data_IF_877781645979
#
_entry.id   IF_877781645979
#
_cell.length_a   1.000
_cell.length_b   1.000
_cell.length_c   1.000
_cell.angle_alpha   90.00
_cell.angle_beta   90.00
_cell.angle_gamma   90.00
#
_symmetry.space_group_name_H-M   'P 1'
#
loop_
_entity.id
_entity.type
_entity.pdbx_description
1 polymer ?
#
# COMPACT_ATOMS: atom_id res chain seq x y z
N UNK A 1 -1.77 -30.64 66.48
CA UNK A 1 -1.48 -30.01 65.29
C UNK A 1 -2.15 -28.89 65.35
N UNK A 2 -0.79 -27.84 65.30
CA UNK A 2 -0.85 -26.68 66.52
C UNK A 2 -1.11 -25.12 65.32
N UNK A 3 -2.05 -24.47 66.61
CA UNK A 3 -2.79 -22.83 65.70
C UNK A 3 -1.61 -22.44 64.62
N UNK A 4 -0.75 -22.54 64.77
CA UNK A 4 0.16 -21.79 64.00
C UNK A 4 0.32 -22.66 62.31
N UNK A 5 0.20 -24.03 62.16
CA UNK A 5 -0.16 -23.95 60.61
C UNK A 5 -1.44 -23.62 59.73
N UNK A 6 -2.57 -23.37 61.10
CA UNK A 6 -3.86 -22.67 60.34
C UNK A 6 -3.68 -21.35 60.26
N UNK A 7 -3.11 -20.40 60.59
CA UNK A 7 -3.10 -18.99 59.97
C UNK A 7 -1.78 -18.97 58.92
N UNK A 8 -0.76 -19.89 59.16
CA UNK A 8 -0.25 -19.60 57.72
C UNK A 8 -1.18 -20.41 56.28
N UNK A 9 -1.83 -20.98 56.53
CA UNK A 9 -2.60 -21.74 55.50
C UNK A 9 -3.69 -20.29 54.82
N UNK A 10 -4.30 -19.54 56.43
CA UNK A 10 -5.34 -19.00 55.45
C UNK A 10 -4.51 -17.63 55.13
N UNK A 11 -3.60 -17.48 55.45
CA UNK A 11 -2.68 -16.44 55.07
C UNK A 11 -2.24 -16.47 53.63
N UNK A 12 -1.94 -17.84 53.04
CA UNK A 12 -1.65 -18.43 51.75
C UNK A 12 -2.82 -18.67 50.65
N UNK A 13 -4.13 -18.62 51.44
CA UNK A 13 -5.34 -18.71 50.53
C UNK A 13 -5.72 -17.47 50.39
N UNK A 14 -5.56 -16.20 51.16
CA UNK A 14 -5.80 -14.77 50.26
C UNK A 14 -4.85 -14.14 49.83
N UNK A 15 -3.95 -14.27 50.21
CA UNK A 15 -3.00 -14.21 48.79
C UNK A 15 -3.12 -14.77 47.39
N UNK A 16 -3.42 -15.97 47.44
CA UNK A 16 -3.81 -16.57 46.28
C UNK A 16 -4.94 -15.84 45.40
N UNK A 17 -6.18 -15.74 46.62
CA UNK A 17 -7.10 -14.71 45.89
C UNK A 17 -7.11 -13.47 45.69
N UNK A 18 -6.46 -12.68 46.04
CA UNK A 18 -5.62 -11.38 45.92
C UNK A 18 -5.10 -11.48 44.41
N UNK A 19 -4.13 -12.21 44.11
CA UNK A 19 -3.19 -12.61 42.67
C UNK A 19 -4.26 -12.79 41.86
N UNK A 20 -5.37 -13.73 42.01
CA UNK A 20 -6.13 -13.70 40.95
C UNK A 20 -7.35 -13.10 40.89
N UNK A 21 -7.79 -12.04 41.24
CA UNK A 21 -8.37 -10.63 40.99
C UNK A 21 -7.62 -9.75 40.08
N UNK A 22 -6.40 -9.28 40.61
CA UNK A 22 -5.64 -8.70 39.81
C UNK A 22 -5.40 -8.98 38.52
N UNK A 23 -5.88 -10.57 37.38
CA UNK A 23 -5.42 -10.74 36.82
C UNK A 23 -6.22 -10.51 35.71
N UNK A 24 -7.84 -9.66 36.03
CA UNK A 24 -9.12 -9.71 35.64
C UNK A 24 -8.87 -8.06 35.59
N UNK A 25 -7.55 -7.16 35.17
CA UNK A 25 -7.65 -5.93 34.32
C UNK A 25 -7.47 -5.94 32.68
N UNK A 26 -8.51 -5.17 32.79
CA UNK A 26 -8.62 -3.93 31.47
C UNK A 26 -8.33 -4.86 30.47
N UNK A 27 -8.85 -5.41 29.82
CA UNK A 27 -9.27 -5.59 28.38
C UNK A 27 -9.83 -4.33 27.97
N UNK A 28 -9.79 -3.09 28.51
CA UNK A 28 -10.24 -1.80 27.56
C UNK A 28 -10.07 -2.29 26.08
N UNK A 29 -10.80 -2.52 25.07
CA UNK A 29 -11.67 -2.76 23.62
C UNK A 29 -11.24 -0.99 23.60
N UNK A 30 -10.15 -0.03 23.32
CA UNK A 30 -9.56 0.67 23.05
C UNK A 30 -10.90 0.89 21.86
N UNK A 31 -11.35 2.24 22.48
CA UNK A 31 -13.22 2.18 21.28
C UNK A 31 -12.24 2.50 20.56
N UNK A 32 -12.34 2.01 19.08
CA UNK A 32 -11.84 2.61 17.69
C UNK A 32 -12.55 3.92 17.24
N UNK A 33 -11.85 5.25 17.89
CA UNK A 33 -12.09 6.71 17.55
C UNK A 33 -11.73 6.49 16.17
N UNK A 34 -13.12 6.33 15.04
CA UNK A 34 -12.76 6.52 13.38
C UNK A 34 -12.62 7.61 13.70
N UNK A 35 -11.32 7.88 13.19
CA UNK A 35 -10.91 9.32 12.80
C UNK A 35 -11.67 9.78 11.62
N UNK A 36 -12.16 11.49 12.43
CA UNK A 36 -13.34 11.60 11.05
C UNK A 36 -12.15 12.40 9.89
N UNK A 37 -10.96 12.56 10.27
CA UNK A 37 -10.28 13.52 9.48
C UNK A 37 -9.51 13.08 8.75
N UNK A 38 -9.33 14.11 7.30
CA UNK A 38 -9.09 13.18 5.73
C UNK A 38 -7.57 13.56 6.11
N UNK A 39 -7.32 12.19 5.46
CA UNK A 39 -5.42 12.24 5.38
C UNK A 39 -5.32 13.36 3.57
N UNK A 40 -4.53 14.20 4.44
CA UNK A 40 -4.62 15.42 3.50
C UNK A 40 -2.81 15.00 2.59
N UNK A 41 -2.97 14.90 1.00
CA UNK A 41 -1.74 14.98 0.67
C UNK A 41 -2.23 15.56 -0.81
N UNK A 42 -0.12 16.27 -1.35
CA UNK A 42 -0.31 17.19 -2.58
C UNK A 42 -0.13 15.90 -4.27
N UNK A 43 -0.15 14.96 -3.66
CA UNK A 43 -0.09 14.00 -4.52
C UNK A 43 -0.37 12.63 -4.21
N UNK A 44 -0.36 11.64 -5.43
CA UNK A 44 -0.62 10.15 -4.05
C UNK A 44 -0.33 8.71 -6.01
N UNK A 45 0.55 8.10 -5.20
CA UNK A 45 1.18 7.74 -6.35
C UNK A 45 1.01 6.33 -5.32
N UNK A 46 0.89 4.84 -6.18
CA UNK A 46 0.67 3.81 -6.44
C UNK A 46 2.20 2.95 -6.29
N UNK A 47 2.36 2.64 -4.96
CA UNK A 47 3.91 1.25 -4.83
C UNK A 47 3.61 0.54 -4.67
N UNK A 48 2.29 -0.41 -4.99
CA UNK A 48 2.00 -1.78 -5.67
C UNK A 48 1.66 -2.58 -4.35
N UNK A 49 1.46 -3.78 -4.48
CA UNK A 49 2.26 -4.66 -5.54
C UNK A 49 0.90 -5.28 -6.80
N UNK A 50 0.47 -4.76 -6.94
CA UNK A 50 -1.15 -5.33 -8.07
C UNK A 50 -2.06 -3.96 -8.41
N UNK A 51 -3.00 -3.87 -9.38
CA UNK A 51 -3.20 -3.04 -9.97
C UNK A 51 -4.08 -2.32 -9.70
N UNK A 52 -4.98 -2.65 -8.69
CA UNK A 52 -5.78 -2.06 -7.57
C UNK A 52 -5.44 -0.64 -7.17
N UNK A 53 -4.04 -0.27 -6.72
CA UNK A 53 -4.19 0.87 -5.65
C UNK A 53 -3.80 1.95 -7.03
N UNK A 54 -3.50 1.91 -8.32
CA UNK A 54 -3.63 2.73 -9.41
C UNK A 54 -5.06 2.39 -9.35
N UNK A 55 -5.76 1.85 -10.34
CA UNK A 55 -7.03 1.53 -10.79
C UNK A 55 -7.86 2.42 -10.13
N UNK A 56 -7.88 2.73 -8.34
CA UNK A 56 -8.54 3.42 -7.54
C UNK A 56 -8.12 4.78 -7.54
N UNK A 57 -7.03 4.98 -7.77
CA UNK A 57 -6.13 6.06 -7.79
C UNK A 57 -7.02 7.41 -9.19
N UNK A 58 -7.07 6.26 -10.28
CA UNK A 58 -7.32 6.60 -11.47
C UNK A 58 -9.25 7.27 -11.92
N UNK A 59 -9.41 5.71 -10.63
CA UNK A 59 -11.26 5.78 -10.80
C UNK A 59 -11.34 7.03 -9.87
N UNK A 60 -11.34 7.58 -8.92
CA UNK A 60 -11.62 8.84 -8.13
C UNK A 60 -10.84 10.01 -8.70
N UNK A 61 -10.13 10.07 -9.50
CA UNK A 61 -9.90 11.40 -10.45
C UNK A 61 -8.84 11.56 -9.78
N UNK A 62 -7.85 11.02 -8.99
CA UNK A 62 -6.52 11.50 -7.66
C UNK A 62 -5.21 11.15 -8.46
N UNK A 63 -5.28 11.07 -9.91
CA UNK A 63 -4.48 10.44 -10.89
C UNK A 63 -3.86 11.61 -11.54
N UNK A 64 -2.71 12.52 -11.28
CA UNK A 64 -1.85 13.69 -11.94
C UNK A 64 -0.85 12.80 -13.26
N UNK A 65 -0.49 11.95 -12.93
CA UNK A 65 0.65 11.32 -13.78
C UNK A 65 0.62 9.91 -14.25
N UNK A 66 0.44 9.08 -14.91
CA UNK A 66 1.06 7.92 -14.65
C UNK A 66 2.55 7.87 -14.37
N UNK A 67 2.08 6.73 -13.29
CA UNK A 67 3.30 6.41 -12.92
C UNK A 67 4.09 5.46 -13.42
N UNK A 68 5.48 4.63 -13.24
CA UNK A 68 5.93 3.73 -14.09
C UNK A 68 5.66 2.63 -13.06
N UNK A 69 5.20 2.01 -12.06
CA UNK A 69 4.96 1.08 -11.61
C UNK A 69 3.25 0.80 -11.44
N UNK A 70 3.10 1.73 -12.28
CA UNK A 70 1.18 1.58 -12.60
C UNK A 70 0.98 0.17 -12.96
N UNK A 71 -0.07 -0.84 -12.53
CA UNK A 71 -0.21 -1.72 -13.40
C UNK A 71 0.91 -3.18 -13.42
N UNK A 72 2.28 -3.14 -12.95
CA UNK A 72 3.18 -3.62 -12.51
C UNK A 72 2.82 -4.90 -11.03
N UNK A 73 3.54 -5.86 -11.14
CA UNK A 73 3.34 -6.80 -10.34
C UNK A 73 4.68 -7.55 -9.76
N UNK A 74 4.94 -8.36 -8.68
CA UNK A 74 5.82 -8.61 -8.53
C UNK A 74 7.05 -7.80 -8.10
N UNK A 75 6.93 -7.10 -6.96
CA UNK A 75 7.99 -6.13 -6.47
C UNK A 75 8.21 -5.68 -4.93
N UNK A 76 8.88 -5.83 -4.28
CA UNK A 76 8.89 -5.51 -3.13
C UNK A 76 9.08 -3.87 -2.67
N UNK A 77 9.05 -3.21 -1.55
CA UNK A 77 9.12 -1.80 -1.04
C UNK A 77 10.66 -1.35 -1.22
N UNK A 78 11.62 -2.44 -0.72
CA UNK A 78 13.08 -1.91 -1.36
C UNK A 78 13.47 -1.87 -3.06
N UNK A 79 12.71 -2.81 -4.06
CA UNK A 79 12.94 -2.60 -5.07
C UNK A 79 12.03 -1.65 -5.57
N UNK A 80 11.32 -0.61 -4.69
CA UNK A 80 10.71 0.44 -4.84
C UNK A 80 11.71 1.97 -4.55
N UNK A 81 12.22 1.39 -3.69
CA UNK A 81 13.05 2.41 -3.29
C UNK A 81 14.12 2.70 -3.96
N UNK A 82 15.00 1.40 -4.35
CA UNK A 82 16.14 1.51 -5.33
C UNK A 82 15.53 1.70 -6.60
N UNK A 83 14.81 1.85 -7.10
CA UNK A 83 14.30 2.33 -8.54
C UNK A 83 14.18 4.13 -8.27
N UNK A 84 13.94 4.63 -7.55
CA UNK A 84 13.55 6.03 -7.02
C UNK A 84 14.95 6.46 -6.90
N UNK A 85 15.78 5.69 -5.89
CA UNK A 85 17.05 6.19 -5.82
C UNK A 85 17.92 6.27 -6.68
N UNK A 86 17.89 5.51 -8.02
CA UNK A 86 18.73 5.29 -8.95
C UNK A 86 17.71 5.81 -10.37
N UNK A 87 16.43 6.46 -9.87
CA UNK A 87 15.76 7.32 -11.15
C UNK A 87 15.55 6.22 -12.21
N UNK A 88 14.71 5.47 -11.82
CA UNK A 88 14.52 4.04 -12.91
C UNK A 88 15.47 3.54 -13.76
N UNK A 89 16.68 4.52 -13.85
CA UNK A 89 17.91 3.76 -14.56
C UNK A 89 18.16 2.80 -15.80
N UNK A 90 18.08 1.72 -14.54
CA UNK A 90 17.69 0.04 -14.64
C UNK A 90 16.29 -0.68 -14.95
N UNK A 91 15.36 0.48 -14.80
CA UNK A 91 13.84 -0.63 -15.09
C UNK A 91 13.85 -1.24 -16.21
N UNK A 92 13.31 -2.68 -16.41
CA UNK A 92 13.21 -3.54 -17.24
C UNK A 92 14.89 -2.93 -18.83
N UNK A 93 15.60 -2.42 -17.87
CA UNK A 93 17.00 -2.74 -19.15
C UNK A 93 17.22 -4.16 -19.30
N UNK A 94 17.14 -4.85 -18.68
CA UNK A 94 17.02 -6.36 -19.99
C UNK A 94 15.66 -7.11 -19.49
N UNK A 95 14.94 -7.78 -20.17
CA UNK A 95 13.80 -8.51 -20.44
C UNK A 95 13.82 -9.89 -20.56
N UNK A 96 12.88 -10.45 -20.21
CA UNK A 96 12.26 -12.06 -20.79
C UNK A 96 10.92 -11.78 -20.62
N UNK A 97 10.64 -12.44 -21.98
CA UNK A 97 9.19 -13.12 -22.36
C UNK A 97 9.03 -14.21 -20.94
N UNK A 98 7.86 -14.46 -20.05
CA UNK A 98 7.34 -15.31 -19.10
C UNK A 98 5.83 -15.92 -19.92
N UNK A 99 6.25 -17.46 -19.57
CA UNK A 99 4.62 -18.32 -20.28
C UNK A 99 3.52 -17.29 -19.35
N UNK A 100 2.40 -17.33 -20.08
CA UNK A 100 1.19 -16.79 -19.40
C UNK A 100 0.27 -17.37 -20.50
N UNK A 101 -0.79 -17.75 -19.64
CA UNK A 101 -2.06 -18.44 -20.09
C UNK A 101 -3.76 -18.00 -19.89
N UNK A 102 -3.01 -15.99 -19.22
CA UNK A 102 -4.84 -15.57 -18.76
C UNK A 102 -4.62 -14.25 -19.76
N UNK A 103 -3.70 -13.53 -20.49
CA UNK A 103 -4.17 -12.78 -21.33
C UNK A 103 -4.02 -13.06 -23.23
N UNK A 104 -5.34 -12.89 -23.41
CA UNK A 104 -5.22 -12.97 -25.26
C UNK A 104 -4.49 -12.20 -25.74
N UNK A 105 -4.23 -10.90 -25.25
CA UNK A 105 -3.81 -9.85 -26.29
C UNK A 105 -2.57 -9.05 -25.67
N UNK A 106 -1.87 -9.77 -24.63
CA UNK A 106 -0.56 -9.10 -24.16
C UNK A 106 0.41 -10.63 -23.81
N UNK A 107 1.29 -10.09 -23.44
CA UNK A 107 2.71 -10.73 -23.35
C UNK A 107 3.11 -10.55 -21.68
N UNK A 108 3.43 -11.76 -20.59
CA UNK A 108 3.86 -10.99 -19.41
C UNK A 108 5.29 -11.20 -19.60
N UNK A 109 5.79 -9.43 -19.54
CA UNK A 109 7.44 -9.40 -19.38
C UNK A 109 8.13 -9.45 -18.08
N UNK A 110 9.53 -9.85 -18.09
CA UNK A 110 9.85 -9.38 -16.69
C UNK A 110 10.97 -8.84 -16.83
N UNK A 111 10.84 -7.92 -16.11
CA UNK A 111 12.27 -7.03 -15.77
C UNK A 111 13.38 -8.39 -15.18
N UNK A 112 14.36 -8.46 -15.67
CA UNK A 112 15.55 -9.88 -15.26
C UNK A 112 16.12 -9.39 -13.76
N UNK A 113 16.56 -7.89 -13.88
CA UNK A 113 17.14 -7.21 -12.55
C UNK A 113 16.67 -7.13 -11.41
N UNK A 114 15.44 -6.64 -11.68
CA UNK A 114 14.44 -5.91 -10.88
C UNK A 114 13.27 -7.12 -10.40
N UNK A 115 13.40 -8.20 -10.90
CA UNK A 115 11.88 -9.12 -11.09
C UNK A 115 10.75 -8.47 -11.23
N UNK A 116 10.26 -7.56 -11.65
CA UNK A 116 9.16 -6.97 -11.63
C UNK A 116 8.61 -7.26 -13.23
N UNK A 117 7.24 -7.63 -12.54
CA UNK A 117 6.39 -8.23 -14.34
C UNK A 117 5.25 -7.39 -14.71
N UNK A 118 5.89 -7.17 -16.05
CA UNK A 118 4.42 -6.08 -16.42
C UNK A 118 3.70 -7.08 -17.34
N UNK A 119 2.06 -6.98 -17.23
CA UNK A 119 0.72 -7.91 -17.81
C UNK A 119 0.36 -6.99 -18.48
N UNK A 120 0.22 -5.85 -19.32
CA UNK A 120 -0.48 -4.96 -20.13
C UNK A 120 0.47 -4.09 -20.71
N UNK A 121 1.32 -4.41 -21.07
CA UNK A 121 2.15 -3.10 -21.86
C UNK A 121 2.82 -3.68 -22.90
N UNK A 122 3.08 -5.18 -22.97
CA UNK A 122 3.13 -5.18 -24.34
C UNK A 122 2.47 -6.09 -25.09
N UNK A 123 2.17 -6.16 -26.28
CA UNK A 123 1.46 -6.33 -27.13
C UNK A 123 1.66 -7.83 -27.94
N UNK A 124 1.28 -8.93 -27.79
CA UNK A 124 1.18 -10.50 -27.64
C UNK A 124 1.75 -10.63 -29.05
N UNK A 125 1.23 -9.94 -30.12
CA UNK A 125 1.55 -9.68 -32.25
C UNK A 125 3.22 -9.00 -32.18
N UNK A 126 2.89 -8.36 -31.73
CA UNK A 126 4.07 -7.33 -31.58
C UNK A 126 5.47 -8.08 -31.47
N UNK A 127 6.73 -7.49 -32.17
CA UNK A 127 8.37 -8.18 -31.77
C UNK A 127 8.48 -7.17 -30.89
N UNK A 128 8.84 -8.42 -29.66
CA UNK A 128 9.47 -7.81 -28.18
C UNK A 128 10.55 -6.47 -28.39
N UNK A 129 11.41 -6.88 -29.05
CA UNK A 129 12.48 -5.61 -28.97
C UNK A 129 11.85 -4.43 -29.19
N UNK A 130 11.02 -4.42 -30.53
CA UNK A 130 9.89 -3.18 -30.49
C UNK A 130 9.42 -2.80 -29.89
N UNK A 131 8.57 -3.09 -28.95
CA UNK A 131 7.87 -2.84 -27.91
C UNK A 131 8.65 -2.63 -26.81
N UNK A 132 9.42 -3.47 -26.69
CA UNK A 132 10.59 -3.21 -25.19
C UNK A 132 11.37 -1.45 -25.45
N UNK A 133 11.80 -0.99 -26.47
CA UNK A 133 12.09 0.16 -26.29
C UNK A 133 11.30 1.21 -26.20
N UNK A 134 10.17 1.27 -26.87
CA UNK A 134 9.19 2.54 -26.65
C UNK A 134 8.45 2.27 -25.60
N UNK A 135 8.35 1.27 -24.89
CA UNK A 135 7.65 0.62 -23.29
C UNK A 135 9.29 1.54 -22.33
N UNK A 136 9.75 1.57 -22.87
CA UNK A 136 11.70 1.84 -21.30
C UNK A 136 10.95 3.20 -21.91
N UNK A 137 11.00 3.81 -22.96
CA UNK A 137 11.43 5.37 -22.98
C UNK A 137 10.04 6.08 -22.54
N UNK A 138 9.02 5.55 -22.35
CA UNK A 138 8.01 6.12 -22.10
C UNK A 138 7.62 5.79 -20.59
N UNK A 139 8.60 4.76 -19.92
CA UNK A 139 8.59 4.55 -18.68
C UNK A 139 9.96 5.77 -18.03
N UNK A 140 10.48 5.67 -18.04
CA UNK A 140 11.84 6.73 -17.94
C UNK A 140 11.11 8.52 -17.79
N UNK A 141 10.52 8.67 -18.99
CA UNK A 141 9.77 9.73 -18.87
C UNK A 141 9.08 9.94 -17.91
N UNK A 142 8.23 9.13 -17.76
CA UNK A 142 7.04 8.87 -16.67
C UNK A 142 8.06 9.45 -15.28
N UNK A 143 9.14 8.06 -15.34
CA UNK A 143 9.60 8.64 -14.06
C UNK A 143 10.12 9.86 -13.85
N UNK A 144 10.38 10.36 -14.94
CA UNK A 144 11.20 11.85 -14.77
C UNK A 144 9.75 12.57 -14.37
N UNK A 145 8.57 12.93 -14.86
CA UNK A 145 7.33 13.46 -14.48
C UNK A 145 6.82 12.95 -13.27
N UNK A 146 7.08 12.06 -13.07
CA UNK A 146 6.73 11.64 -11.25
C UNK A 146 7.63 12.36 -10.70
N UNK A 147 8.82 12.17 -10.30
CA UNK A 147 10.09 12.79 -9.47
C UNK A 147 10.01 14.62 -9.76
N UNK A 148 9.58 15.03 -10.64
CA UNK A 148 9.06 16.51 -10.48
C UNK A 148 8.10 16.70 -9.44
N UNK A 149 6.93 15.57 -9.92
CA UNK A 149 5.70 15.83 -8.76
C UNK A 149 6.00 15.49 -7.40
N UNK A 150 7.07 15.05 -7.43
CA UNK A 150 7.48 14.46 -5.78
C UNK A 150 8.22 15.69 -4.92
N UNK A 151 9.10 15.94 -5.97
CA UNK A 151 10.14 17.20 -5.23
C UNK A 151 9.19 18.24 -5.07
N UNK A 152 8.51 18.78 -6.57
CA UNK A 152 7.10 20.13 -5.94
C UNK A 152 6.39 19.80 -4.92
N UNK A 153 5.89 18.80 -4.54
CA UNK A 153 4.60 18.73 -3.53
C UNK A 153 5.34 18.82 -2.20
N UNK A 154 4.75 19.62 -0.84
CA UNK A 154 5.22 19.08 0.38
C UNK A 154 4.87 18.19 1.20
N UNK A 155 3.81 17.05 0.42
CA UNK A 155 3.20 16.31 0.72
C UNK A 155 2.70 14.85 -0.21
N UNK A 156 3.62 13.96 0.42
CA UNK A 156 3.70 12.69 -0.74
C UNK A 156 2.71 11.76 0.04
N UNK A 157 1.51 11.51 -1.34
CA UNK A 157 1.11 10.09 -0.51
C UNK A 157 1.38 9.06 -1.04
N UNK A 158 1.29 7.83 -0.68
CA UNK A 158 2.12 6.51 -1.33
C UNK A 158 0.93 4.97 -1.09
N UNK A 159 0.11 4.46 -2.13
CA UNK A 159 -0.48 3.49 -1.68
C UNK A 159 -0.35 2.15 -2.04
N UNK A 160 -0.18 1.08 -1.45
CA UNK A 160 0.11 -0.04 -1.62
C UNK A 160 -1.36 -1.03 -1.38
N UNK A 161 -0.71 -2.50 -1.73
CA UNK A 161 -1.63 -3.25 -1.16
C UNK A 161 -0.82 -4.64 -0.77
N UNK A 162 -0.30 -4.48 0.45
CA UNK A 162 0.62 -5.42 0.88
C UNK A 162 0.73 -6.08 2.60
N UNK A 163 -0.46 -7.31 1.99
CA UNK A 163 -0.81 -7.98 3.44
C UNK A 163 0.34 -8.94 3.99
N UNK A 164 1.25 -9.02 3.59
CA UNK A 164 2.46 -9.50 4.59
C UNK A 164 3.38 -8.70 4.82
N UNK A 165 3.11 -7.17 5.12
CA UNK A 165 4.05 -6.50 5.48
C UNK A 165 4.24 -6.64 6.81
N UNK A 166 5.48 -6.35 7.82
CA UNK A 166 5.03 -6.22 9.00
C UNK A 166 5.06 -4.60 9.49
N UNK A 167 4.58 -3.87 10.55
CA UNK A 167 4.84 -2.30 10.45
C UNK A 167 6.52 -2.08 10.63
N UNK A 168 7.32 -2.79 11.01
CA UNK A 168 8.65 -1.85 10.94
C UNK A 168 9.19 -2.09 9.45
N UNK A 169 8.77 -2.81 8.52
CA UNK A 169 9.07 -2.98 6.95
C UNK A 169 8.46 -1.46 6.55
N UNK A 170 7.10 -1.23 6.96
CA UNK A 170 6.70 0.21 6.26
C UNK A 170 7.10 1.39 6.66
N UNK A 171 7.92 0.94 8.28
CA UNK A 171 8.05 2.32 8.73
C UNK A 171 9.50 2.09 8.27
N UNK A 172 10.71 1.35 7.93
CA UNK A 172 12.17 1.60 7.33
C UNK A 172 11.50 2.03 5.99
N UNK A 173 10.42 1.13 5.31
CA UNK A 173 10.32 2.08 3.56
C UNK A 173 10.18 3.50 3.54
N UNK A 174 9.27 3.97 4.44
CA UNK A 174 8.61 5.37 4.61
C UNK A 174 9.66 6.33 5.05
N UNK A 175 10.68 6.01 6.01
CA UNK A 175 11.84 6.47 6.44
C UNK A 175 13.45 6.44 4.95
N UNK A 176 13.69 5.10 4.36
CA UNK A 176 14.05 5.58 2.78
C UNK A 176 13.76 6.35 1.82
N UNK A 177 12.11 6.70 1.93
CA UNK A 177 12.01 7.28 0.80
C UNK A 177 11.79 8.49 1.39
N UNK A 178 12.16 9.09 2.55
CA UNK A 178 11.83 10.47 2.98
C UNK A 178 13.53 10.78 3.00
N UNK A 179 14.03 9.65 2.69
CA UNK A 179 15.78 10.30 2.66
C UNK A 179 15.91 10.89 1.43
N UNK A 180 15.25 10.22 0.10
CA UNK A 180 15.27 10.77 -1.32
C UNK A 180 14.66 11.98 -1.21
N UNK A 181 13.41 12.25 -0.75
CA UNK A 181 12.73 13.42 -1.14
C UNK A 181 12.99 14.46 0.55
N UNK A 182 13.85 15.09 0.82
CA UNK A 182 13.49 15.02 2.30
C UNK A 182 12.89 16.86 2.33
N UNK A 183 12.82 17.33 3.63
CA UNK A 183 11.77 18.07 4.22
C UNK A 183 10.10 17.30 3.25
N UNK A 184 9.68 16.76 3.26
CA UNK A 184 8.52 16.55 2.72
C UNK A 184 7.92 15.36 3.49
N UNK A 185 5.84 15.72 4.27
CA UNK A 185 5.46 14.65 4.25
C UNK A 185 5.35 13.49 3.86
N UNK A 186 5.69 12.50 4.57
CA UNK A 186 5.26 10.97 3.87
C UNK A 186 4.47 10.46 4.35
N UNK A 187 3.16 10.18 3.65
CA UNK A 187 1.98 9.46 3.98
C UNK A 187 1.99 7.71 3.14
N UNK A 188 2.22 7.42 4.19
CA UNK A 188 2.23 5.81 3.23
C UNK A 188 0.78 5.33 3.75
N UNK A 189 -0.03 4.72 2.95
CA UNK A 189 -1.27 4.10 2.94
C UNK A 189 -0.97 2.57 2.73
N UNK A 190 -1.50 1.70 3.62
CA UNK A 190 -1.56 0.61 3.30
C UNK A 190 -2.61 -0.42 3.49
N UNK A 191 -2.83 -1.05 2.26
CA UNK A 191 -4.37 -2.32 2.38
C UNK A 191 -4.22 -3.12 2.63
N UNK A 192 -4.87 -4.11 3.67
CA UNK A 192 -4.58 -5.04 3.82
C UNK A 192 -6.31 -5.91 3.59
N UNK A 193 -5.75 -7.21 2.63
CA UNK A 193 -6.94 -7.81 3.01
C UNK A 193 -7.12 -9.22 3.66
N UNK A 194 -8.35 -9.04 4.93
CA UNK A 194 -8.27 -10.07 5.72
C UNK A 194 -9.93 -10.92 5.03
N UNK A 195 -9.43 -12.21 4.98
CA UNK A 195 -11.42 -12.62 4.79
C UNK A 195 -11.93 -12.50 5.73
N UNK A 196 -13.44 -12.50 4.72
CA UNK A 196 -14.73 -12.17 6.06
C UNK A 196 -14.33 -11.20 6.75
N UNK A 197 -13.98 -9.94 6.79
CA UNK A 197 -13.87 -8.72 7.39
C UNK A 197 -15.26 -7.70 6.58
N UNK A 198 -15.86 -7.71 8.08
CA UNK A 198 -17.18 -6.76 7.18
C UNK A 198 -17.43 -5.34 6.55
N UNK A 199 -16.58 -5.00 7.67
CA UNK A 199 -15.83 -3.87 7.44
C UNK A 199 -15.23 -3.35 7.40
N UNK A 200 -14.83 -1.63 6.84
CA UNK A 200 -13.55 -1.19 6.55
C UNK A 200 -13.06 -0.31 8.14
N UNK A 201 -11.73 -1.47 8.68
CA UNK A 201 -11.30 -1.03 9.82
C UNK A 201 -10.04 0.17 9.43
N UNK A 202 -9.60 1.37 9.54
CA UNK A 202 -8.82 1.96 10.31
C UNK A 202 -7.78 1.84 11.22
N UNK A 203 -6.59 2.21 10.84
CA UNK A 203 -5.66 2.48 12.11
C UNK A 203 -4.57 3.43 11.83
N UNK A 204 -3.76 3.85 12.51
CA UNK A 204 -2.68 4.93 12.74
C UNK A 204 -1.69 3.87 13.15
N UNK A 205 -0.92 3.67 11.66
CA UNK A 205 0.97 2.32 12.86
C UNK A 205 1.78 3.50 12.91
N UNK A 206 1.73 4.23 12.68
CA UNK A 206 2.67 5.52 12.67
C UNK A 206 2.52 6.72 12.03
N UNK A 207 3.07 7.59 12.99
CA UNK A 207 2.82 9.72 13.19
C UNK A 207 3.81 9.68 13.94
N UNK A 208 5.40 10.14 13.64
CA UNK A 208 6.57 10.80 13.85
C UNK A 208 7.13 11.22 12.32
N UNK A 209 7.42 12.18 12.78
CA UNK A 209 8.91 13.03 11.87
C UNK A 209 8.79 13.37 10.62
N UNK A 210 7.43 13.81 10.52
CA UNK A 210 6.76 14.07 8.85
C UNK A 210 6.70 12.46 7.62
N UNK A 211 6.57 11.26 9.34
CA UNK A 211 6.30 10.17 8.35
C UNK A 211 4.60 9.68 8.91
N UNK A 212 3.35 9.47 8.38
CA UNK A 212 2.56 8.97 8.86
C UNK A 212 1.95 7.56 8.09
N UNK A 213 1.98 6.52 8.65
CA UNK A 213 1.52 5.21 8.21
C UNK A 213 0.09 4.96 8.69
N UNK A 214 -1.12 4.46 7.58
CA UNK A 214 -2.29 4.68 7.60
C UNK A 214 -2.54 3.35 7.82
N UNK A 215 -3.14 2.38 7.50
CA UNK A 215 -3.48 0.57 7.44
C UNK A 215 -5.37 0.47 7.42
N UNK A 216 -5.72 0.35 6.48
CA UNK A 216 -6.68 -0.17 6.23
C UNK A 216 -7.11 -1.67 5.68
N UNK A 217 -7.81 -2.17 6.63
CA UNK A 217 -8.17 -3.70 6.93
C UNK A 217 -9.25 -3.67 6.28
N UNK A 218 -9.77 -4.62 5.20
CA UNK A 218 -11.18 -5.54 4.95
C UNK A 218 -10.89 -6.45 4.05
N UNK A 219 -12.02 -7.18 3.78
CA UNK A 219 -12.04 -8.29 2.80
C UNK A 219 -12.61 -7.68 1.38
N UNK A 220 -11.25 -8.14 0.87
CA UNK A 220 -10.85 -7.03 -0.72
C UNK A 220 -11.62 -7.94 -2.20
N UNK A 221 -12.98 -8.76 -1.83
CA UNK A 221 -13.67 -9.59 -2.21
C UNK A 221 -15.04 -8.96 -2.61
N UNK A 222 -15.07 -9.54 -4.10
CA UNK A 222 -16.01 -8.37 -4.97
C UNK A 222 -17.48 -8.55 -4.22
N UNK A 223 -18.16 -7.90 -3.90
CA UNK A 223 -19.21 -8.53 -3.43
C UNK A 223 -20.46 -8.83 -4.62
N UNK A 224 -20.19 -8.63 -5.43
CA UNK A 224 -21.14 -9.12 -6.44
C UNK A 224 -20.41 -9.95 -7.36
N UNK A 225 -20.87 -11.33 -7.37
CA UNK A 225 -20.16 -12.36 -8.32
C UNK A 225 -20.48 -12.30 -9.61
N UNK A 226 -20.93 -11.27 -10.32
CA UNK A 226 -21.01 -10.73 -11.71
C UNK A 226 -19.77 -10.64 -12.43
N UNK A 227 -18.95 -11.82 -12.74
CA UNK A 227 -17.56 -11.14 -13.24
C UNK A 227 -17.58 -10.83 -14.63
N UNK A 228 -18.82 -10.28 -15.21
CA UNK A 228 -18.81 -9.68 -16.60
C UNK A 228 -18.79 -8.30 -15.93
N UNK A 229 -19.84 -7.89 -14.68
CA UNK A 229 -19.83 -6.18 -14.54
C UNK A 229 -18.93 -6.22 -13.52
N UNK A 230 -18.79 -6.72 -13.01
CA UNK A 230 -17.49 -6.78 -11.78
C UNK A 230 -16.48 -7.99 -11.23
N UNK A 231 -15.43 -6.90 -12.48
CA UNK A 231 -14.16 -7.98 -12.82
C UNK A 231 -13.30 -8.69 -11.21
N UNK A 232 -13.03 -9.73 -11.24
CA UNK A 232 -12.82 -9.75 -9.52
C UNK A 232 -11.28 -9.85 -9.19
N UNK A 233 -10.47 -8.68 -10.59
CA UNK A 233 -9.09 -8.14 -9.85
C UNK A 233 -9.63 -6.86 -9.34
N UNK A 234 -10.41 -6.50 -9.36
CA UNK A 234 -11.03 -4.97 -8.97
C UNK A 234 -11.17 -4.80 -7.59
N UNK A 235 -11.40 -6.28 -6.98
CA UNK A 235 -11.72 -6.15 -5.24
C UNK A 235 -12.82 -5.56 -5.02
N UNK A 236 -13.17 -5.28 -3.35
CA UNK A 236 -14.29 -5.02 -3.30
C UNK A 236 -14.32 -3.44 -3.51
N UNK A 237 -15.21 -2.89 -4.18
CA UNK A 237 -15.35 -1.76 -5.11
C UNK A 237 -16.24 -0.53 -3.61
N UNK A 238 -16.76 -1.33 -3.13
CA UNK A 238 -17.48 -0.31 -1.66
C UNK A 238 -16.55 -0.13 -0.87
N UNK A 239 -15.46 -1.05 -0.87
CA UNK A 239 -14.47 -1.05 0.84
C UNK A 239 -13.17 0.11 0.14
N UNK A 240 -13.02 -0.14 -1.02
CA UNK A 240 -11.97 1.01 -1.70
C UNK A 240 -12.43 2.07 -1.46
N UNK A 241 -14.25 2.63 -2.40
CA UNK A 241 -14.61 3.64 -1.99
C UNK A 241 -14.85 4.27 -0.54
N UNK A 242 -15.03 3.29 0.15
CA UNK A 242 -14.54 4.20 1.88
C UNK A 242 -13.34 4.54 2.02
N UNK A 243 -12.27 3.95 1.23
CA UNK A 243 -11.06 4.68 1.76
C UNK A 243 -10.10 5.48 0.81
N UNK A 244 -10.69 5.58 -0.56
CA UNK A 244 -10.48 7.11 -0.86
C UNK A 244 -11.48 7.78 -0.53
N UNK A 245 -12.50 7.59 -0.10
CA UNK A 245 -13.43 9.04 0.59
C UNK A 245 -12.64 9.37 2.03
N UNK A 246 -11.84 8.82 2.85
CA UNK A 246 -10.56 9.23 3.64
C UNK A 246 -9.56 10.20 2.99
N UNK A 247 -9.33 10.27 2.20
CA UNK A 247 -8.15 10.74 1.06
C UNK A 247 -8.97 11.99 0.50
N UNK A 248 -8.01 13.30 0.90
CA UNK A 248 -8.22 14.42 0.10
C UNK A 248 -7.04 14.95 -0.43
N UNK A 249 -7.01 15.24 -1.64
CA UNK A 249 -5.46 15.67 -2.36
C UNK A 249 -6.09 17.55 -2.37
N UNK A 250 -4.67 17.99 -2.09
CA UNK A 250 -4.84 19.32 -1.50
C UNK A 250 -4.93 19.86 -3.36
N UNK A 251 -5.31 21.64 -3.74
CA UNK A 251 -5.33 22.25 -4.62
C UNK A 251 -4.21 22.55 -6.11
N UNK A 252 -2.93 22.26 -5.28
CA UNK A 252 -1.62 22.56 -5.77
C UNK A 252 -1.03 21.92 -6.94
N UNK A 253 -1.98 20.79 -7.27
CA UNK A 253 -1.57 20.30 -8.91
C UNK A 253 -3.02 20.20 -9.41
N UNK A 254 -3.87 20.63 -8.77
CA UNK A 254 -5.82 20.44 -10.10
C UNK A 254 -5.66 21.13 -11.06
N UNK A 255 -4.46 21.84 -11.51
CA UNK A 255 -4.00 22.06 -12.69
C UNK A 255 -3.29 21.54 -13.50
N UNK A 256 -2.90 20.41 -13.25
CA UNK A 256 -1.36 19.59 -14.45
C UNK A 256 -2.27 18.38 -14.66
N UNK A 257 -4.09 18.26 -14.19
CA UNK A 257 -4.60 17.29 -14.82
C UNK A 257 -5.19 17.98 -16.22
N UNK A 258 -4.84 18.75 -16.70
CA UNK A 258 -6.25 19.65 -17.71
C UNK A 258 -4.76 19.24 -19.03
N UNK A 259 -3.73 19.45 -19.03
CA UNK A 259 -2.69 19.30 -19.90
C UNK A 259 -2.20 17.69 -20.16
#
# INVERSE_FOLDING_TARGET
>A
MTIDKFKKNICLRILFIFSLLFSFSVNTKAAETVSTEKIKVDCLFSVGVECRPCNYIQKYNMRFQAAPLDWMMNYSLDIVIHLFETQFSDFFEEIEEIPDKFCANCKFVKDKKNGIISIHHFNRYAPLDEEHKKFREAMLNRAKKVDNILKDSDSIGLICNRKDETTENLINFARKFSEIYPNKKIVLINIVHIPNTEKVHESVLFDENNIKIVQFVFSDIPHIKDPVKFPQWKGNQLAWGEVFSRIELSQKFLNYSLN
#
